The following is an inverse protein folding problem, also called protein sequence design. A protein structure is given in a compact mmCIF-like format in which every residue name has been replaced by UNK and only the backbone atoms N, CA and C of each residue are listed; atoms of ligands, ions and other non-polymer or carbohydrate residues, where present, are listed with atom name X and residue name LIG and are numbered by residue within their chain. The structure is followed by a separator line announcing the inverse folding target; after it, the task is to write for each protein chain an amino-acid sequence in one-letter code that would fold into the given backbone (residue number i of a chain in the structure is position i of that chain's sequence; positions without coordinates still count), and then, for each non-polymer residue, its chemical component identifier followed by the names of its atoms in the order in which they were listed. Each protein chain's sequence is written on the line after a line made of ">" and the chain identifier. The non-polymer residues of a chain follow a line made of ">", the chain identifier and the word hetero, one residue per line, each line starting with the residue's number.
data_IF_642948003835
#
_entry.id   IF_642948003835
#
_cell.length_a   1.000
_cell.length_b   1.000
_cell.length_c   1.000
_cell.angle_alpha   90.00
_cell.angle_beta   90.00
_cell.angle_gamma   90.00
#
_symmetry.space_group_name_H-M   'P 1'
#
loop_
_entity.id
_entity.type
_entity.pdbx_description
1 polymer ?
#
# COMPACT_ATOMS: atom_id res chain seq x y z
N UNK A 1 -62.94 36.73 -6.46
CA UNK A 1 -61.20 36.74 -7.03
C UNK A 1 -60.35 36.27 -5.58
N UNK A 2 -60.47 34.78 -5.88
CA UNK A 2 -59.66 33.97 -4.66
C UNK A 2 -59.37 32.75 -5.30
N UNK A 3 -60.74 32.03 -5.25
CA UNK A 3 -60.74 30.55 -5.77
C UNK A 3 -60.05 29.91 -6.99
N UNK A 4 -59.41 30.32 -8.11
CA UNK A 4 -59.22 30.43 -8.90
C UNK A 4 -57.67 30.21 -8.37
N UNK A 5 -57.16 30.71 -8.14
CA UNK A 5 -56.15 30.93 -7.89
C UNK A 5 -55.40 30.07 -6.56
N UNK A 6 -56.38 29.85 -5.63
CA UNK A 6 -55.98 28.83 -4.65
C UNK A 6 -55.88 27.24 -5.15
N UNK A 7 -56.81 27.38 -6.41
CA UNK A 7 -57.19 25.84 -6.96
C UNK A 7 -55.58 25.92 -7.55
N UNK A 8 -55.00 26.61 -8.35
CA UNK A 8 -53.60 26.64 -9.31
C UNK A 8 -52.57 26.31 -8.43
N UNK A 9 -52.66 26.90 -7.29
CA UNK A 9 -51.45 26.66 -6.52
C UNK A 9 -51.33 25.65 -5.53
N UNK A 10 -52.75 24.77 -5.03
CA UNK A 10 -52.80 23.73 -4.09
C UNK A 10 -52.38 22.63 -5.77
N UNK A 11 -52.59 22.45 -6.78
CA UNK A 11 -52.48 22.07 -8.21
C UNK A 11 -50.85 21.68 -7.73
N UNK A 12 -50.21 22.77 -8.65
CA UNK A 12 -49.01 23.13 -7.92
C UNK A 12 -48.51 22.18 -6.70
N UNK A 13 -48.54 22.24 -6.34
CA UNK A 13 -47.89 21.87 -4.61
C UNK A 13 -48.25 20.22 -4.61
N UNK A 14 -49.13 20.08 -4.99
CA UNK A 14 -49.97 18.47 -5.22
C UNK A 14 -49.20 17.76 -6.32
N UNK A 15 -48.67 18.58 -7.70
CA UNK A 15 -47.72 18.30 -8.70
C UNK A 15 -46.26 18.20 -8.45
N UNK A 16 -45.97 18.89 -7.71
CA UNK A 16 -44.55 19.17 -7.17
C UNK A 16 -43.99 18.03 -6.12
N UNK A 17 -45.39 17.64 -5.05
CA UNK A 17 -45.28 16.51 -4.28
C UNK A 17 -45.21 15.28 -4.92
N UNK A 18 -46.26 15.04 -5.95
CA UNK A 18 -46.18 13.86 -6.89
C UNK A 18 -45.06 13.77 -7.76
N UNK A 19 -44.51 14.55 -7.94
CA UNK A 19 -42.90 14.56 -9.24
C UNK A 19 -41.83 13.96 -8.24
N UNK A 20 -41.51 15.30 -6.59
CA UNK A 20 -40.69 14.27 -5.34
C UNK A 20 -40.83 12.91 -5.35
N UNK A 21 -42.46 12.43 -4.92
CA UNK A 21 -42.19 11.10 -4.24
C UNK A 21 -41.87 9.98 -5.61
N UNK A 22 -42.71 10.23 -6.64
CA UNK A 22 -42.14 9.31 -7.53
C UNK A 22 -40.79 9.23 -8.30
N UNK A 23 -40.54 11.04 -7.88
CA UNK A 23 -38.68 11.05 -8.29
C UNK A 23 -37.90 10.05 -7.08
N UNK A 24 -38.33 9.85 -5.98
CA UNK A 24 -37.58 9.17 -4.66
C UNK A 24 -38.19 7.43 -4.96
N UNK A 25 -39.59 7.57 -5.23
CA UNK A 25 -39.87 6.17 -5.02
C UNK A 25 -38.91 5.42 -6.58
N UNK A 26 -38.88 5.85 -7.80
CA UNK A 26 -38.13 5.21 -8.96
C UNK A 26 -36.98 5.05 -8.27
N UNK A 27 -35.67 6.05 -7.95
CA UNK A 27 -34.43 5.71 -6.92
C UNK A 27 -34.52 4.76 -5.54
N UNK A 28 -35.43 4.57 -4.66
CA UNK A 28 -35.56 3.36 -4.03
C UNK A 28 -35.29 1.95 -5.18
N UNK A 29 -36.27 2.23 -6.16
CA UNK A 29 -36.28 0.98 -6.96
C UNK A 29 -35.13 1.06 -8.11
N UNK A 30 -34.33 1.70 -8.32
CA UNK A 30 -32.88 1.45 -8.73
C UNK A 30 -32.07 1.13 -7.71
N UNK A 31 -32.01 1.17 -6.41
CA UNK A 31 -31.05 0.70 -5.31
C UNK A 31 -31.29 -0.39 -4.84
N UNK A 32 -32.61 -1.03 -4.85
CA UNK A 32 -32.54 -2.20 -4.62
C UNK A 32 -31.80 -3.45 -5.13
N UNK A 33 -31.41 -3.74 -6.04
CA UNK A 33 -30.27 -4.30 -6.53
C UNK A 33 -28.44 -4.24 -5.52
N UNK A 34 -28.83 -3.14 -4.77
CA UNK A 34 -27.65 -2.65 -4.25
C UNK A 34 -27.69 -3.36 -2.66
N UNK A 35 -28.98 -2.95 -2.02
CA UNK A 35 -29.08 -3.61 -1.24
C UNK A 35 -28.84 -5.20 -0.99
N UNK A 36 -29.54 -6.23 -2.29
CA UNK A 36 -29.65 -7.52 -2.25
C UNK A 36 -27.96 -8.06 -2.03
N UNK A 37 -27.27 -7.11 -3.00
CA UNK A 37 -25.81 -6.92 -3.14
C UNK A 37 -24.95 -6.96 -1.64
N UNK A 38 -25.41 -5.96 -0.89
CA UNK A 38 -25.34 -5.60 0.55
C UNK A 38 -25.60 -6.83 1.58
N UNK A 39 -26.53 -7.47 1.63
CA UNK A 39 -26.89 -8.45 2.18
C UNK A 39 -26.28 -9.74 1.87
N UNK A 40 -26.24 -10.03 1.08
CA UNK A 40 -24.98 -11.59 -0.42
C UNK A 40 -24.28 -11.65 0.56
N UNK A 41 -23.47 -10.34 0.20
CA UNK A 41 -21.94 -10.58 0.71
C UNK A 41 -22.12 -9.22 2.36
N UNK A 42 -22.73 -8.98 2.61
CA UNK A 42 -22.15 -8.96 3.95
C UNK A 42 -21.67 -7.64 4.14
N UNK A 43 -21.83 -6.51 3.41
CA UNK A 43 -21.47 -5.58 2.75
C UNK A 43 -22.37 -4.16 3.60
N UNK A 44 -22.19 -3.68 4.22
CA UNK A 44 -22.60 -2.30 4.84
C UNK A 44 -23.42 -1.22 3.73
N UNK A 45 -24.53 -0.88 3.63
CA UNK A 45 -25.42 -0.40 2.77
C UNK A 45 -25.70 1.06 3.64
N UNK A 46 -24.85 2.06 3.00
CA UNK A 46 -25.40 3.33 3.93
C UNK A 46 -25.81 4.43 3.29
N UNK A 47 -27.29 4.64 3.29
CA UNK A 47 -27.94 6.17 3.00
C UNK A 47 -27.65 7.59 3.59
N UNK A 48 -26.76 8.50 3.81
CA UNK A 48 -26.86 9.45 3.78
C UNK A 48 -27.68 10.50 3.68
N UNK A 49 -28.23 11.83 3.80
CA UNK A 49 -29.39 12.75 4.37
C UNK A 49 -30.12 12.75 2.57
N UNK A 50 -28.75 12.70 1.52
CA UNK A 50 -29.45 13.18 0.50
C UNK A 50 -29.28 11.97 -0.40
N UNK A 51 -30.38 11.94 -1.59
CA UNK A 51 -30.61 10.55 -2.60
C UNK A 51 -29.61 10.02 -3.53
N UNK A 52 -28.69 11.26 -3.40
CA UNK A 52 -27.24 10.43 -4.37
C UNK A 52 -26.07 10.48 -2.84
N UNK A 53 -26.13 9.78 -1.60
CA UNK A 53 -25.15 9.70 -1.19
C UNK A 53 -25.27 8.29 -0.71
N UNK A 54 -25.01 7.22 -1.71
CA UNK A 54 -25.59 6.43 -1.12
C UNK A 54 -24.15 5.53 -1.49
N UNK A 55 -24.09 4.71 -0.54
CA UNK A 55 -22.13 4.34 -0.21
C UNK A 55 -22.87 2.48 0.26
N UNK A 56 -22.04 1.64 -0.89
CA UNK A 56 -21.98 0.50 -0.49
C UNK A 56 -20.33 -0.14 -0.11
N UNK A 57 -20.11 -0.21 1.30
CA UNK A 57 -19.06 -0.91 1.60
C UNK A 57 -18.35 -1.78 2.11
N UNK A 58 -17.12 -2.34 2.46
CA UNK A 58 -17.10 -3.53 2.93
C UNK A 58 -15.64 -4.38 2.72
N UNK A 59 -16.29 -5.79 2.94
CA UNK A 59 -15.19 -6.27 2.28
C UNK A 59 -15.55 -7.50 1.87
N UNK A 60 -15.42 -7.71 0.46
CA UNK A 60 -15.93 -8.42 -0.71
C UNK A 60 -15.09 -9.58 -1.04
N UNK A 61 -14.85 -11.02 -0.17
CA UNK A 61 -14.05 -11.92 -0.55
C UNK A 61 -12.02 -11.76 0.17
N UNK A 62 -12.56 -10.70 0.54
CA UNK A 62 -11.03 -10.52 1.06
C UNK A 62 -10.49 -9.25 0.56
N UNK A 63 -11.05 -8.12 -0.21
CA UNK A 63 -10.72 -7.23 -0.91
C UNK A 63 -11.57 -6.28 -0.59
N UNK A 64 -11.14 -4.87 0.06
CA UNK A 64 -12.11 -3.91 0.40
C UNK A 64 -12.58 -3.02 -0.57
N UNK A 65 -13.86 -3.04 -0.54
CA UNK A 65 -14.80 -2.58 -1.51
C UNK A 65 -15.52 -0.99 -0.91
N UNK A 66 -15.66 -0.66 -2.13
CA UNK A 66 -16.23 0.85 -1.59
C UNK A 66 -17.11 1.12 -3.23
N UNK A 67 -18.75 1.38 -3.26
CA UNK A 67 -19.47 1.92 -4.40
C UNK A 67 -20.16 2.90 -3.96
N UNK A 68 -19.89 4.25 -4.80
CA UNK A 68 -20.55 5.04 -4.29
C UNK A 68 -21.15 5.92 -5.23
N UNK A 69 -22.74 6.50 -5.15
CA UNK A 69 -22.92 7.69 -6.18
C UNK A 69 -22.36 8.81 -5.59
N UNK A 70 -21.16 9.17 -7.16
CA UNK A 70 -20.69 10.56 -7.60
C UNK A 70 -21.48 11.31 -7.79
N UNK A 71 -21.27 12.66 -7.44
CA UNK A 71 -21.47 14.15 -8.28
C UNK A 71 -20.41 14.74 -9.00
N UNK A 72 -20.08 14.61 -9.87
CA UNK A 72 -18.67 15.01 -10.97
C UNK A 72 -17.99 13.83 -11.92
N UNK A 73 -17.87 14.64 -13.30
CA UNK A 73 -17.24 13.45 -14.17
C UNK A 73 -15.58 14.18 -13.70
N UNK A 74 -14.91 13.69 -13.92
CA UNK A 74 -13.90 13.65 -14.28
C UNK A 74 -13.49 14.67 -15.65
N UNK A 75 -13.39 16.77 -15.48
CA UNK A 75 -13.79 17.34 -16.46
C UNK A 75 -14.88 18.39 -17.16
N UNK A 76 -16.03 17.28 -16.77
CA UNK A 76 -17.46 17.79 -16.86
C UNK A 76 -18.67 18.07 -15.85
N UNK A 77 -19.60 19.28 -16.57
CA UNK A 77 -20.63 19.27 -15.55
C UNK A 77 -20.87 18.45 -14.49
N UNK A 78 -21.66 18.68 -13.02
CA UNK A 78 -21.92 17.92 -12.57
C UNK A 78 -22.81 16.78 -13.20
N UNK A 79 -22.39 15.65 -13.43
CA UNK A 79 -23.31 14.49 -14.03
C UNK A 79 -22.93 13.10 -12.63
N UNK A 80 -24.49 12.95 -12.50
CA UNK A 80 -24.31 11.64 -11.50
C UNK A 80 -23.53 10.19 -12.04
N UNK A 81 -22.72 9.80 -11.18
CA UNK A 81 -21.77 8.44 -11.78
C UNK A 81 -21.94 7.38 -10.89
N UNK A 82 -21.77 6.15 -11.00
CA UNK A 82 -21.43 5.00 -10.08
C UNK A 82 -19.86 4.76 -10.32
N UNK A 83 -19.57 4.74 -9.16
CA UNK A 83 -17.96 4.83 -8.62
C UNK A 83 -18.09 3.16 -7.95
N UNK A 84 -16.66 2.43 -8.61
CA UNK A 84 -16.70 1.29 -7.86
C UNK A 84 -15.06 1.06 -7.44
N UNK A 85 -14.77 1.26 -6.75
CA UNK A 85 -13.24 1.15 -5.94
C UNK A 85 -12.95 -0.23 -4.89
N UNK A 86 -11.86 -0.76 -5.57
CA UNK A 86 -11.70 -2.16 -5.11
C UNK A 86 -10.20 -2.07 -4.43
N UNK A 87 -9.53 -1.89 -2.95
CA UNK A 87 -8.60 -1.18 -2.82
C UNK A 87 -7.67 -2.41 -3.51
N UNK A 88 -6.10 -2.66 -3.85
CA UNK A 88 -5.11 -3.56 -3.39
C UNK A 88 -4.85 -4.32 -2.21
N UNK A 89 -4.94 -5.39 -1.78
CA UNK A 89 -4.49 -6.36 -0.80
C UNK A 89 -3.25 -6.59 -0.57
N UNK A 90 -2.40 -6.74 -1.49
CA UNK A 90 -1.08 -6.93 -2.11
C UNK A 90 -0.70 -5.84 -2.55
N UNK A 91 0.86 -5.68 -3.21
CA UNK A 91 1.61 -4.95 -3.33
C UNK A 91 1.75 -5.14 -4.85
N UNK A 92 1.65 -3.69 -5.73
CA UNK A 92 1.85 -3.00 -7.35
C UNK A 92 2.72 -2.55 -7.42
N UNK A 93 3.43 -1.82 -8.73
CA UNK A 93 4.20 -1.38 -8.85
C UNK A 93 4.64 0.24 -8.29
N UNK A 94 5.57 0.51 -7.81
CA UNK A 94 5.59 2.06 -7.43
C UNK A 94 5.39 2.95 -7.98
N UNK A 95 4.30 4.04 -7.89
CA UNK A 95 4.00 5.12 -8.68
C UNK A 95 3.00 4.95 -9.80
N UNK A 96 2.42 3.39 -10.12
CA UNK A 96 1.95 3.21 -10.56
C UNK A 96 0.75 3.54 -10.80
N UNK A 97 0.22 4.33 -12.09
CA UNK A 97 -1.18 4.82 -12.63
C UNK A 97 -1.09 4.52 -13.70
N UNK A 98 -2.36 3.61 -14.04
CA UNK A 98 -3.14 3.58 -15.32
C UNK A 98 -4.26 3.91 -16.01
N UNK A 99 -4.67 5.00 -16.99
CA UNK A 99 -6.08 5.66 -17.14
C UNK A 99 -6.22 5.69 -18.85
N UNK A 100 -7.40 5.77 -19.10
CA UNK A 100 -7.93 6.52 -20.60
C UNK A 100 -6.72 7.74 -20.65
N UNK A 101 -6.44 8.16 -22.03
CA UNK A 101 -5.54 8.93 -22.38
C UNK A 101 -7.23 10.13 -22.63
N UNK A 102 -6.74 11.42 -22.83
CA UNK A 102 -8.11 12.41 -22.66
C UNK A 102 -8.77 12.84 -22.02
N UNK A 103 -9.28 12.18 -20.73
CA UNK A 103 -10.16 12.27 -20.02
C UNK A 103 -9.50 12.61 -18.07
N UNK A 104 -7.84 11.89 -18.26
CA UNK A 104 -7.91 12.86 -17.26
C UNK A 104 -6.56 13.84 -16.75
N UNK A 105 -5.77 14.01 -18.31
CA UNK A 105 -4.55 14.74 -18.35
C UNK A 105 -4.81 15.94 -17.75
N UNK A 106 -5.87 16.82 -17.93
CA UNK A 106 -6.06 18.10 -17.02
C UNK A 106 -6.32 17.95 -15.88
N UNK A 107 -6.39 16.81 -15.01
CA UNK A 107 -7.23 16.82 -13.47
C UNK A 107 -6.17 16.06 -12.89
N UNK A 108 -5.22 15.19 -12.89
CA UNK A 108 -4.16 14.51 -12.10
C UNK A 108 -3.03 14.69 -12.96
N UNK A 109 -1.90 15.91 -12.47
CA UNK A 109 -0.67 15.84 -13.52
C UNK A 109 -0.23 14.12 -12.22
N UNK A 110 -0.15 13.46 -13.05
CA UNK A 110 0.25 12.08 -12.24
C UNK A 110 1.63 12.31 -11.56
N UNK A 111 1.86 11.37 -10.66
CA UNK A 111 3.60 12.02 -9.76
C UNK A 111 4.65 11.41 -10.32
N UNK A 112 4.19 10.53 -11.24
CA UNK A 112 5.45 9.60 -11.63
C UNK A 112 5.43 9.60 -13.30
N UNK A 113 6.77 9.41 -13.95
CA UNK A 113 6.72 9.48 -15.24
C UNK A 113 6.06 8.97 -16.09
N UNK A 114 5.35 9.46 -17.44
CA UNK A 114 5.10 8.53 -18.39
C UNK A 114 5.90 7.53 -18.73
N UNK A 115 5.52 5.60 -18.96
CA UNK A 115 6.02 4.79 -19.87
C UNK A 115 5.46 4.54 -21.17
N UNK A 116 6.36 4.79 -22.26
CA UNK A 116 5.87 4.33 -23.65
C UNK A 116 6.13 2.23 -23.29
N UNK A 117 4.79 1.96 -24.06
CA UNK A 117 4.94 0.64 -23.95
C UNK A 117 5.61 -0.14 -25.53
N UNK A 118 5.76 0.82 -26.56
CA UNK A 118 6.66 1.02 -27.81
C UNK A 118 5.33 -0.03 -28.93
N UNK A 119 4.08 0.09 -28.52
CA UNK A 119 3.00 0.05 -29.29
C UNK A 119 2.16 1.49 -29.63
N UNK A 120 2.79 2.27 -30.45
CA UNK A 120 1.88 3.84 -30.97
C UNK A 120 -0.03 3.77 -30.68
N UNK A 121 -0.59 2.26 -30.99
CA UNK A 121 -2.23 2.46 -30.91
C UNK A 121 -2.35 2.51 -29.97
N UNK A 122 -1.80 1.83 -28.59
CA UNK A 122 -2.22 1.09 -27.33
C UNK A 122 -1.42 2.72 -26.42
N UNK A 123 -1.07 3.55 -26.81
CA UNK A 123 -0.08 4.12 -25.92
C UNK A 123 -0.91 5.63 -26.17
N UNK A 124 -1.86 5.36 -27.67
CA UNK A 124 -2.47 6.55 -27.57
C UNK A 124 -4.24 5.70 -26.79
N UNK A 125 -4.44 5.31 -26.55
CA UNK A 125 -5.55 5.11 -25.69
C UNK A 125 -5.17 4.91 -24.50
N UNK A 126 -4.13 4.79 -24.00
CA UNK A 126 -4.38 4.88 -22.46
C UNK A 126 -3.10 5.28 -21.65
N UNK A 127 -3.27 6.17 -20.67
CA UNK A 127 -1.50 6.36 -20.18
C UNK A 127 -0.96 5.29 -19.36
N UNK A 128 0.01 5.11 -19.00
CA UNK A 128 0.75 4.03 -17.90
C UNK A 128 1.84 5.56 -17.35
N UNK A 129 1.93 5.14 -16.21
CA UNK A 129 2.55 5.73 -14.99
C UNK A 129 3.58 5.13 -14.15
N UNK A 130 4.55 4.92 -13.62
CA UNK A 130 5.74 4.16 -12.83
C UNK A 130 6.68 4.54 -12.69
N UNK A 131 6.99 4.35 -11.06
CA UNK A 131 8.79 5.02 -10.93
C UNK A 131 9.52 4.13 -11.75
N UNK A 132 9.40 3.17 -11.57
CA UNK A 132 10.17 2.34 -12.04
C UNK A 132 9.65 1.50 -13.55
N UNK A 133 10.28 1.95 -14.96
CA UNK A 133 9.34 1.72 -16.08
C UNK A 133 9.36 -0.23 -16.30
N UNK A 134 10.42 -0.27 -16.11
CA UNK A 134 10.68 -2.03 -16.62
C UNK A 134 9.72 -2.72 -15.47
N UNK A 135 9.48 -2.45 -14.13
CA UNK A 135 8.75 -3.46 -13.57
C UNK A 135 7.21 -2.91 -13.67
N UNK A 136 7.29 -2.11 -13.93
CA UNK A 136 5.58 -1.92 -14.75
C UNK A 136 5.44 -1.88 -15.58
N UNK A 137 5.89 -1.96 -17.04
CA UNK A 137 5.69 -2.72 -17.70
C UNK A 137 5.88 -4.56 -18.02
N UNK A 138 6.47 -5.00 -16.84
CA UNK A 138 6.13 -6.51 -16.52
C UNK A 138 5.27 -6.89 -16.06
N UNK A 139 4.58 -6.28 -14.87
CA UNK A 139 3.32 -6.14 -14.81
C UNK A 139 1.76 -5.97 -15.79
N UNK A 140 2.24 -4.85 -16.35
CA UNK A 140 0.94 -4.90 -16.89
C UNK A 140 0.92 -5.27 -18.29
N UNK A 141 2.23 -5.73 -19.18
CA UNK A 141 2.65 -6.46 -20.40
C UNK A 141 2.23 -7.93 -19.79
N UNK A 142 1.98 -8.58 -18.60
CA UNK A 142 1.58 -9.63 -18.52
C UNK A 142 0.18 -10.15 -19.16
N UNK A 143 0.28 -11.24 -19.89
CA UNK A 143 -1.06 -11.54 -20.51
C UNK A 143 -2.50 -11.19 -19.91
N UNK A 144 -2.42 -12.11 -18.71
CA UNK A 144 -3.50 -11.76 -17.82
C UNK A 144 -4.12 -10.38 -17.28
N UNK A 145 -2.88 -9.83 -17.24
CA UNK A 145 -3.07 -8.50 -16.45
C UNK A 145 -3.83 -7.52 -17.70
N UNK A 146 -3.07 -7.30 -18.87
CA UNK A 146 -3.51 -6.93 -20.17
C UNK A 146 -5.09 -7.18 -20.73
N UNK A 147 -5.65 -8.78 -20.68
CA UNK A 147 -6.44 -8.96 -21.26
C UNK A 147 -7.80 -8.59 -20.22
N UNK A 148 -7.53 -8.18 -18.88
CA UNK A 148 -8.57 -7.91 -17.83
C UNK A 148 -8.60 -6.45 -17.91
N UNK A 149 -7.54 -5.87 -17.95
CA UNK A 149 -7.59 -4.29 -18.00
C UNK A 149 -8.38 -3.69 -19.50
N UNK A 150 -8.03 -4.63 -21.09
CA UNK A 150 -8.64 -4.48 -21.59
C UNK A 150 -10.63 -4.56 -21.47
N UNK A 151 -10.85 -6.09 -20.73
CA UNK A 151 -12.41 -5.80 -20.43
C UNK A 151 -12.89 -4.24 -19.29
N UNK A 152 -12.03 -4.58 -18.20
CA UNK A 152 -12.51 -3.11 -17.59
C UNK A 152 -12.71 -1.79 -18.32
N UNK A 153 -11.55 -1.45 -19.17
CA UNK A 153 -12.21 -0.45 -20.09
C UNK A 153 -13.84 -0.72 -21.25
N UNK A 154 -13.85 -1.94 -21.48
CA UNK A 154 -15.21 -2.05 -21.99
C UNK A 154 -16.16 -2.15 -21.13
N UNK A 155 -16.27 -2.37 -20.14
CA UNK A 155 -16.95 -2.15 -18.85
C UNK A 155 -17.37 -0.46 -18.64
N UNK A 156 -16.41 0.06 -18.11
CA UNK A 156 -16.76 1.48 -17.79
C UNK A 156 -16.47 2.36 -18.40
N UNK A 157 -16.90 3.81 -18.53
CA UNK A 157 -16.82 4.83 -19.22
C UNK A 157 -15.24 5.48 -18.57
N UNK A 158 -14.92 5.02 -17.89
CA UNK A 158 -13.21 5.42 -16.67
C UNK A 158 -12.62 4.20 -16.37
N UNK A 159 -11.71 4.16 -16.64
CA UNK A 159 -10.87 3.06 -15.40
C UNK A 159 -9.82 4.03 -14.90
N UNK A 160 -9.44 3.92 -13.42
CA UNK A 160 -8.36 4.54 -13.31
C UNK A 160 -7.46 3.08 -12.15
N UNK A 161 -6.80 2.65 -12.23
CA UNK A 161 -5.77 1.86 -11.55
C UNK A 161 -4.80 2.61 -11.15
N UNK A 162 -4.60 2.90 -9.46
CA UNK A 162 -3.30 3.32 -8.99
C UNK A 162 -2.90 2.76 -7.93
N UNK A 163 -1.92 3.37 -6.69
CA UNK A 163 -1.14 1.89 -5.49
C UNK A 163 -2.53 1.87 -4.20
N UNK A 164 -3.16 2.35 -4.79
CA UNK A 164 -4.58 2.17 -4.00
C UNK A 164 -5.46 1.40 -4.19
N UNK A 165 -5.55 0.94 -5.56
CA UNK A 165 -6.70 0.58 -6.37
C UNK A 165 -6.90 0.33 -7.47
N UNK A 166 -8.59 -0.36 -7.93
CA UNK A 166 -9.34 0.04 -8.81
C UNK A 166 -10.25 0.59 -9.09
N UNK A 167 -10.46 1.55 -9.53
CA UNK A 167 -11.44 2.49 -9.46
C UNK A 167 -12.28 2.40 -10.93
N UNK A 168 -13.40 2.13 -10.82
CA UNK A 168 -14.48 1.89 -12.34
C UNK A 168 -15.62 3.17 -11.99
N UNK A 169 -15.36 4.09 -13.18
CA UNK A 169 -16.63 4.82 -13.23
C UNK A 169 -17.49 4.89 -14.50
N UNK A 170 -18.69 4.44 -14.06
CA UNK A 170 -20.00 5.07 -14.77
C UNK A 170 -20.72 6.44 -15.08
N UNK A 171 -21.02 6.67 -16.43
CA UNK A 171 -22.16 7.75 -15.99
C UNK A 171 -23.31 7.47 -16.05
N UNK A 172 -24.18 7.59 -14.95
CA UNK A 172 -25.50 7.35 -14.66
C UNK A 172 -25.65 6.04 -13.24
N UNK A 173 -26.91 5.80 -13.00
CA UNK A 173 -26.76 4.90 -12.04
C UNK A 173 -26.82 3.61 -12.45
N UNK A 174 -25.70 2.74 -12.03
CA UNK A 174 -25.90 1.44 -12.15
C UNK A 174 -26.88 0.36 -11.23
N UNK A 175 -28.32 0.28 -11.86
CA UNK A 175 -29.06 -0.26 -10.97
C UNK A 175 -28.44 -1.81 -10.75
N UNK A 176 -28.73 -2.70 -11.91
CA UNK A 176 -28.72 -3.55 -12.24
C UNK A 176 -27.78 -5.16 -11.88
N UNK A 177 -26.40 -4.10 -12.49
CA UNK A 177 -25.29 -4.83 -12.88
C UNK A 177 -24.22 -4.20 -12.18
N UNK A 178 -24.51 -4.14 -10.89
CA UNK A 178 -23.07 -3.72 -9.33
C UNK A 178 -21.94 -4.78 -9.51
N UNK A 179 -23.36 -6.06 -9.15
CA UNK A 179 -22.14 -6.82 -8.82
C UNK A 179 -21.54 -7.33 -9.93
N UNK A 180 -21.23 -7.81 -10.91
CA UNK A 180 -20.51 -7.99 -12.14
C UNK A 180 -19.03 -6.85 -11.90
N UNK A 181 -19.30 -5.78 -11.36
CA UNK A 181 -18.62 -4.11 -11.42
C UNK A 181 -17.52 -4.75 -9.98
N UNK A 182 -18.17 -5.09 -9.31
CA UNK A 182 -17.22 -5.19 -8.07
C UNK A 182 -16.69 -6.61 -8.06
N UNK A 183 -17.05 -7.50 -8.71
CA UNK A 183 -16.13 -9.18 -9.17
C UNK A 183 -15.27 -8.37 -10.17
N UNK A 184 -15.42 -7.67 -11.05
CA UNK A 184 -14.19 -7.86 -12.31
C UNK A 184 -13.25 -6.60 -11.08
N UNK A 185 -13.70 -5.45 -10.77
CA UNK A 185 -12.78 -4.67 -10.03
C UNK A 185 -11.71 -5.67 -8.78
N UNK A 186 -12.66 -5.62 -7.93
CA UNK A 186 -11.74 -6.87 -6.62
C UNK A 186 -10.49 -7.91 -7.97
N UNK A 187 -11.19 -8.83 -8.44
CA UNK A 187 -10.75 -10.11 -9.15
C UNK A 187 -9.75 -8.89 -9.67
N UNK A 188 -8.98 -8.05 -10.95
CA UNK A 188 -8.27 -7.59 -11.23
C UNK A 188 -7.56 -6.80 -10.46
N UNK A 189 -7.60 -6.10 -8.96
CA UNK A 189 -6.80 -5.92 -7.92
C UNK A 189 -6.06 -6.90 -7.39
N UNK A 190 -6.28 -8.03 -7.36
CA UNK A 190 -6.24 -9.63 -6.81
C UNK A 190 -5.09 -10.01 -7.69
N UNK A 191 -5.39 -9.90 -9.10
CA UNK A 191 -4.37 -10.47 -10.23
C UNK A 191 -3.08 -9.34 -10.36
N UNK A 192 -3.48 -8.14 -10.44
CA UNK A 192 -2.24 -7.26 -9.81
C UNK A 192 -1.52 -7.86 -9.10
N UNK A 193 -1.98 -8.14 -8.02
CA UNK A 193 -0.45 -8.62 -6.70
C UNK A 193 -0.20 -9.62 -7.05
N UNK A 194 -1.17 -10.77 -7.99
CA UNK A 194 0.04 -11.92 -7.37
C UNK A 194 0.66 -12.28 -8.72
N UNK A 195 0.04 -11.45 -10.04
CA UNK A 195 1.56 -11.10 -10.97
C UNK A 195 2.63 -10.40 -10.15
N UNK A 196 2.50 -9.52 -9.17
CA UNK A 196 3.18 -8.77 -8.25
C UNK A 196 4.19 -9.64 -7.55
N UNK A 197 3.41 -11.02 -7.32
CA UNK A 197 3.84 -11.86 -6.70
C UNK A 197 4.88 -12.83 -7.17
N UNK A 198 5.18 -13.20 -8.33
CA UNK A 198 5.95 -13.73 -9.04
C UNK A 198 7.24 -13.62 -8.32
N UNK A 199 7.74 -12.44 -8.27
CA UNK A 199 8.58 -11.68 -8.26
C UNK A 199 9.55 -11.98 -6.82
N UNK A 200 8.41 -12.19 -6.04
CA UNK A 200 8.54 -12.79 -4.44
C UNK A 200 8.94 -14.88 -4.39
N UNK A 201 8.19 -15.08 -5.18
CA UNK A 201 8.21 -17.00 -5.54
C UNK A 201 10.04 -16.99 -5.92
N UNK A 202 10.11 -15.95 -7.34
CA UNK A 202 11.55 -16.36 -7.46
C UNK A 202 12.22 -16.06 -6.92
N UNK A 203 12.04 -14.85 -5.73
CA UNK A 203 13.08 -14.67 -4.73
C UNK A 203 13.50 -15.62 -3.84
N UNK A 204 12.73 -15.78 -2.83
CA UNK A 204 12.37 -17.46 -2.31
C UNK A 204 13.39 -18.56 -2.89
N UNK A 205 12.79 -19.19 -3.95
CA UNK A 205 13.51 -19.93 -4.77
C UNK A 205 14.80 -20.29 -5.07
N UNK A 206 15.44 -18.49 -5.55
CA UNK A 206 16.55 -18.42 -5.92
C UNK A 206 17.51 -18.63 -4.52
N UNK A 207 17.14 -18.42 -3.40
CA UNK A 207 17.23 -18.18 -2.29
C UNK A 207 17.22 -19.20 -0.88
N UNK A 208 16.66 -20.65 -1.67
CA UNK A 208 16.42 -21.52 -0.35
C UNK A 208 15.26 -21.25 0.84
N UNK A 209 14.41 -20.22 0.69
CA UNK A 209 13.69 -19.33 1.47
C UNK A 209 12.10 -19.89 1.51
N UNK A 210 11.73 -20.31 2.66
CA UNK A 210 10.41 -20.54 2.78
C UNK A 210 9.53 -19.64 2.23
N UNK A 211 8.37 -20.02 1.27
CA UNK A 211 7.38 -19.25 0.75
C UNK A 211 6.13 -19.38 1.28
N UNK A 212 5.44 -18.95 2.09
CA UNK A 212 3.77 -18.75 2.79
C UNK A 212 2.96 -17.83 2.72
N UNK A 213 1.72 -18.04 1.71
CA UNK A 213 0.76 -17.69 1.98
C UNK A 213 -0.30 -17.42 2.76
N UNK A 214 -0.57 -16.26 3.34
CA UNK A 214 -1.55 -15.82 4.44
C UNK A 214 -3.19 -16.39 3.93
N UNK A 215 -3.86 -15.99 4.94
CA UNK A 215 -5.35 -16.73 5.28
C UNK A 215 -5.63 -15.28 4.17
N UNK A 216 -5.54 -13.92 4.23
CA UNK A 216 -6.10 -12.76 3.27
C UNK A 216 -5.48 -12.51 2.25
N UNK A 217 -6.38 -12.34 0.77
CA UNK A 217 -5.75 -11.74 -0.34
C UNK A 217 -4.49 -11.08 -0.08
N UNK A 218 -3.07 -10.59 -0.80
CA UNK A 218 -1.85 -10.16 -0.52
C UNK A 218 -1.36 -10.47 0.70
N UNK A 219 -1.88 -11.03 1.68
CA UNK A 219 -1.01 -11.68 3.01
C UNK A 219 0.31 -12.40 2.55
N UNK A 220 1.58 -12.20 2.80
CA UNK A 220 2.54 -13.07 1.85
C UNK A 220 3.45 -12.86 3.25
N UNK A 221 4.23 -14.17 3.30
CA UNK A 221 5.44 -14.30 4.16
C UNK A 221 6.30 -15.15 3.55
N UNK A 222 7.42 -14.73 3.60
CA UNK A 222 9.40 -15.39 3.58
C UNK A 222 10.09 -15.03 4.41
N UNK A 223 10.23 -16.67 4.87
CA UNK A 223 11.22 -16.80 6.38
C UNK A 223 12.05 -18.22 5.62
N UNK A 224 13.10 -17.76 6.62
CA UNK A 224 14.52 -18.69 6.28
C UNK A 224 15.63 -18.33 6.72
N UNK A 225 17.01 -18.33 6.48
CA UNK A 225 17.68 -18.42 6.71
C UNK A 225 18.63 -17.11 5.32
N UNK A 226 19.05 -16.17 5.80
CA UNK A 226 19.17 -15.27 4.55
C UNK A 226 20.88 -14.84 5.11
N UNK A 227 21.96 -14.56 4.38
CA UNK A 227 22.84 -14.43 4.93
C UNK A 227 23.47 -14.34 6.11
N UNK A 228 23.54 -15.73 6.89
CA UNK A 228 23.47 -16.03 8.10
C UNK A 228 22.72 -15.52 9.34
N UNK A 229 21.84 -14.75 9.03
CA UNK A 229 20.79 -14.38 10.27
C UNK A 229 19.79 -14.85 9.38
N UNK A 230 18.41 -15.36 10.50
CA UNK A 230 17.47 -15.49 10.27
C UNK A 230 16.44 -14.29 9.79
N UNK A 231 15.99 -14.11 8.29
CA UNK A 231 14.80 -13.49 7.77
C UNK A 231 13.66 -13.79 8.13
N UNK A 232 12.76 -12.70 7.64
CA UNK A 232 11.14 -12.45 8.11
C UNK A 232 11.23 -11.28 6.74
N UNK A 233 10.53 -11.64 5.68
CA UNK A 233 9.97 -10.62 4.82
C UNK A 233 8.22 -10.87 4.89
N UNK A 234 7.62 -9.61 5.22
CA UNK A 234 5.91 -9.80 5.44
C UNK A 234 5.25 -8.92 4.77
N UNK A 235 3.86 -8.86 3.79
CA UNK A 235 3.02 -8.15 3.47
C UNK A 235 1.36 -8.54 4.14
N UNK A 236 1.23 -7.42 4.33
CA UNK A 236 -0.42 -7.86 4.67
C UNK A 236 -1.05 -6.36 4.87
N UNK A 237 -2.29 -6.36 5.20
CA UNK A 237 -2.95 -4.86 5.49
C UNK A 237 -2.82 -5.07 6.97
N UNK A 238 -2.56 -3.53 7.20
CA UNK A 238 -2.57 -3.24 8.82
C UNK A 238 -3.69 -3.61 9.71
N UNK A 239 -3.82 -3.97 10.30
CA UNK A 239 -5.18 -4.27 10.77
C UNK A 239 -5.62 -3.17 11.53
N UNK A 240 -4.98 -2.09 12.28
CA UNK A 240 -5.21 -0.12 12.55
C UNK A 240 -5.17 0.52 11.18
N UNK A 241 -4.55 0.89 10.48
CA UNK A 241 -4.69 1.71 9.10
C UNK A 241 -5.27 1.37 8.32
N UNK A 242 -5.78 -0.58 8.17
CA UNK A 242 -6.29 -0.75 7.04
C UNK A 242 -5.91 -0.91 5.65
N UNK A 243 -4.09 -0.41 5.57
CA UNK A 243 -3.42 -0.20 4.35
C UNK A 243 -2.79 -1.16 4.54
N UNK A 244 -1.87 -1.36 3.33
CA UNK A 244 -1.18 -2.71 2.70
C UNK A 244 0.34 -2.04 3.27
N UNK A 245 1.05 -2.75 4.46
CA UNK A 245 2.22 -2.98 4.78
C UNK A 245 3.06 -3.79 4.78
N UNK A 246 4.67 -3.43 4.34
CA UNK A 246 5.55 -4.70 3.84
C UNK A 246 6.44 -4.55 4.83
N UNK A 247 6.97 -5.48 5.83
CA UNK A 247 8.13 -5.39 6.75
C UNK A 247 9.18 -6.13 6.47
N UNK A 248 10.12 -6.08 6.48
CA UNK A 248 11.44 -6.84 6.45
C UNK A 248 12.36 -6.99 7.41
N UNK A 249 12.38 -8.13 8.36
CA UNK A 249 13.32 -8.21 9.37
C UNK A 249 14.31 -9.42 8.87
N UNK A 250 15.63 -8.87 9.09
CA UNK A 250 16.72 -9.62 9.36
C UNK A 250 17.27 -9.59 10.90
N UNK A 251 17.92 -11.14 11.32
CA UNK A 251 18.73 -10.72 12.98
C UNK A 251 19.83 -10.70 12.18
N UNK A 252 20.96 -9.72 13.43
CA UNK A 252 21.75 -9.37 13.21
C UNK A 252 22.93 -10.96 14.07
N UNK A 253 23.44 -11.56 13.20
CA UNK A 253 23.88 -13.01 12.83
C UNK A 253 24.78 -13.01 14.15
N UNK A 254 24.82 -14.38 15.25
CA UNK A 254 25.75 -15.18 15.90
C UNK A 254 26.52 -13.54 17.30
N UNK A 255 25.35 -12.72 17.32
CA UNK A 255 25.49 -11.67 18.19
C UNK A 255 24.44 -11.24 19.35
N UNK A 256 24.56 -11.09 20.33
CA UNK A 256 23.97 -10.24 21.10
C UNK A 256 24.10 -8.83 21.27
N UNK A 257 23.18 -8.54 20.84
CA UNK A 257 23.33 -6.41 20.60
C UNK A 257 23.06 -6.00 22.74
N UNK A 258 23.92 -4.94 22.74
CA UNK A 258 23.58 -4.33 24.06
C UNK A 258 21.75 -4.32 24.52
N UNK A 259 21.43 -4.81 25.61
CA UNK A 259 20.00 -4.64 26.17
C UNK A 259 19.78 -2.74 25.77
N UNK A 260 18.52 -2.27 25.30
CA UNK A 260 17.81 -1.04 24.51
C UNK A 260 18.63 -0.50 23.53
N UNK A 261 19.22 -1.47 22.93
CA UNK A 261 20.11 -0.77 21.62
C UNK A 261 18.91 -0.76 20.63
N UNK A 262 18.87 0.48 20.21
CA UNK A 262 18.20 1.01 19.25
C UNK A 262 18.42 2.30 18.65
N UNK A 263 18.64 1.87 16.95
CA UNK A 263 18.67 3.19 16.00
C UNK A 263 17.80 3.09 15.06
N UNK A 264 17.25 4.69 15.60
CA UNK A 264 16.09 4.74 14.13
C UNK A 264 16.34 6.56 13.80
N UNK A 265 15.26 6.48 12.87
CA UNK A 265 14.85 7.77 12.37
C UNK A 265 14.39 9.11 13.31
N UNK A 266 15.68 10.24 13.07
CA UNK A 266 14.99 11.40 14.23
C UNK A 266 13.18 11.50 13.82
N UNK A 267 12.71 12.02 14.64
CA UNK A 267 11.26 12.26 15.01
C UNK A 267 10.53 10.77 15.16
N UNK A 268 10.80 9.62 15.64
CA UNK A 268 10.65 8.10 15.43
C UNK A 268 10.66 7.71 16.97
N UNK A 269 12.22 8.40 17.16
CA UNK A 269 12.37 8.20 18.62
C UNK A 269 12.80 9.48 19.59
N UNK A 270 12.38 9.49 20.87
CA UNK A 270 12.26 10.62 22.09
C UNK A 270 13.72 10.69 21.41
N UNK A 271 14.66 11.98 21.22
CA UNK A 271 15.80 12.35 21.92
C UNK A 271 16.60 12.00 23.25
N UNK A 272 15.59 12.38 24.27
CA UNK A 272 15.91 12.25 25.91
C UNK A 272 16.36 10.51 25.53
N UNK A 273 17.68 10.22 26.55
CA UNK A 273 18.58 9.69 26.71
C UNK A 273 19.25 9.00 25.49
N UNK A 274 19.17 9.64 24.47
CA UNK A 274 19.92 9.71 23.28
C UNK A 274 21.31 9.48 23.19
N UNK A 275 22.90 8.34 22.52
CA UNK A 275 23.67 8.44 22.93
C UNK A 275 24.38 9.59 21.78
N UNK A 276 24.84 10.05 22.36
CA UNK A 276 25.64 11.47 21.12
C UNK A 276 26.73 10.53 20.35
N UNK A 277 26.26 10.68 19.18
CA UNK A 277 27.85 9.84 18.31
C UNK A 277 28.35 11.57 17.16
N UNK A 278 29.81 11.06 17.14
CA UNK A 278 30.57 12.49 16.64
C UNK A 278 30.03 12.44 14.96
N UNK A 279 29.63 11.57 14.21
CA UNK A 279 29.64 11.22 13.01
C UNK A 279 28.57 12.54 13.06
N UNK A 280 28.71 13.77 11.75
CA UNK A 280 27.72 14.49 11.83
C UNK A 280 26.58 14.64 10.46
N UNK A 281 26.67 13.44 9.94
CA UNK A 281 25.79 13.02 9.08
C UNK A 281 24.69 12.27 10.08
N UNK A 282 24.96 10.58 10.77
CA UNK A 282 24.29 10.07 11.89
C UNK A 282 23.95 10.95 12.67
N UNK A 283 24.11 11.82 13.45
CA UNK A 283 23.35 13.26 13.84
C UNK A 283 22.93 13.89 13.69
N UNK A 284 22.90 14.03 12.13
CA UNK A 284 21.66 14.52 11.67
C UNK A 284 20.06 14.16 11.27
N UNK A 285 20.53 12.81 11.45
CA UNK A 285 19.23 11.90 10.72
C UNK A 285 18.74 10.87 11.32
N UNK A 286 19.34 10.27 12.35
CA UNK A 286 19.26 9.31 13.64
C UNK A 286 19.66 9.69 14.90
N UNK A 287 19.02 8.35 15.66
CA UNK A 287 18.83 8.81 17.35
C UNK A 287 19.35 7.42 16.95
N UNK A 288 20.20 7.04 18.33
CA UNK A 288 20.34 5.90 19.10
C UNK A 288 20.18 6.01 20.51
N UNK A 289 20.05 4.98 21.14
CA UNK A 289 19.86 4.44 22.24
C UNK A 289 20.69 3.01 22.41
N UNK A 290 21.12 3.26 24.01
CA UNK A 290 21.06 1.90 24.50
C UNK A 290 22.10 2.21 26.06
N UNK A 291 21.99 0.83 26.67
CA UNK A 291 22.52 1.03 28.15
C UNK A 291 24.22 1.16 28.20
N UNK A 292 24.55 1.03 27.10
CA UNK A 292 26.23 1.09 27.27
C UNK A 292 26.88 2.05 26.09
N UNK A 293 26.68 3.33 26.48
CA UNK A 293 26.81 4.54 25.58
C UNK A 293 28.83 4.26 25.27
N UNK A 294 29.27 3.64 25.82
CA UNK A 294 31.10 3.86 25.45
C UNK A 294 31.09 2.98 24.05
N UNK A 295 30.33 1.19 24.51
CA UNK A 295 30.66 0.59 23.40
C UNK A 295 29.74 0.46 21.96
N UNK A 296 28.97 1.76 22.31
CA UNK A 296 28.10 1.93 20.76
C UNK A 296 28.92 3.19 20.18
N UNK A 297 29.38 4.37 21.26
CA UNK A 297 30.67 4.79 20.57
C UNK A 297 31.74 4.40 20.06
N UNK A 298 32.28 3.26 20.30
CA UNK A 298 33.34 2.42 19.64
C UNK A 298 32.60 1.83 18.39
N UNK A 299 31.67 1.28 18.54
CA UNK A 299 30.51 0.64 17.31
C UNK A 299 30.34 1.98 16.33
N UNK A 300 30.31 2.95 16.31
CA UNK A 300 30.02 3.82 15.73
C UNK A 300 31.27 4.94 15.38
N UNK A 301 32.49 4.39 15.49
CA UNK A 301 33.17 4.45 14.75
C UNK A 301 34.14 3.82 13.72
N UNK A 302 33.14 2.54 13.40
CA UNK A 302 33.27 1.77 12.29
C UNK A 302 32.93 2.62 10.75
N UNK A 303 33.51 3.09 9.68
CA UNK A 303 33.20 3.82 8.68
C UNK A 303 32.41 3.14 8.15
N UNK A 304 32.44 1.46 7.60
CA UNK A 304 32.12 0.62 6.77
C UNK A 304 30.12 0.56 7.47
N UNK A 305 30.07 0.30 8.68
CA UNK A 305 28.85 0.39 9.47
C UNK A 305 28.40 2.06 9.26
N UNK A 306 29.10 2.61 9.49
CA UNK A 306 28.37 3.85 9.28
C UNK A 306 28.03 4.36 7.40
N UNK A 307 28.44 3.71 6.77
CA UNK A 307 28.37 3.89 5.16
C UNK A 307 26.94 3.20 4.96
N UNK A 308 26.80 2.12 5.70
CA UNK A 308 26.09 1.04 5.62
C UNK A 308 24.51 1.52 5.90
N UNK A 309 24.65 1.93 7.71
CA UNK A 309 23.39 2.52 7.73
C UNK A 309 23.01 3.66 7.14
N UNK A 310 23.82 4.77 6.98
CA UNK A 310 23.44 5.94 5.84
C UNK A 310 22.32 5.22 4.58
N UNK A 311 23.59 4.35 3.85
CA UNK A 311 22.75 3.52 2.32
C UNK A 311 21.13 2.92 3.10
N UNK A 312 21.38 2.47 4.08
CA UNK A 312 19.62 2.01 4.78
C UNK A 312 19.03 2.59 4.82
N UNK A 313 19.20 4.16 5.52
CA UNK A 313 18.43 5.16 6.31
C UNK A 313 17.74 5.46 4.78
N UNK A 314 18.77 5.89 3.55
CA UNK A 314 18.23 6.40 2.67
C UNK A 314 17.03 5.74 1.81
N UNK A 315 17.52 4.23 1.60
CA UNK A 315 16.68 3.32 0.37
C UNK A 315 15.24 3.17 1.23
N UNK A 316 15.22 2.72 2.29
CA UNK A 316 14.11 2.04 3.24
C UNK A 316 13.38 3.10 3.79
N UNK A 317 11.82 3.15 3.73
CA UNK A 317 10.87 3.72 4.81
C UNK A 317 11.01 3.21 6.16
N UNK A 318 10.93 4.11 7.32
CA UNK A 318 11.01 3.99 8.36
C UNK A 318 12.23 2.75 9.00
N UNK A 319 13.30 3.24 9.28
CA UNK A 319 13.76 2.10 9.24
C UNK A 319 14.42 1.90 10.62
N UNK A 320 14.14 0.60 11.17
CA UNK A 320 14.69 0.48 12.61
C UNK A 320 15.57 -0.85 12.98
N UNK A 321 16.26 -0.52 13.86
CA UNK A 321 17.42 -1.15 14.78
C UNK A 321 17.35 -1.23 15.91
N UNK A 322 16.35 -2.60 16.40
CA UNK A 322 16.11 -3.13 17.64
C UNK A 322 16.23 -4.39 18.03
N UNK A 323 16.68 -4.36 19.37
CA UNK A 323 16.55 -6.13 19.94
C UNK A 323 17.52 -7.07 19.03
N UNK A 324 18.45 -6.94 18.63
CA UNK A 324 19.22 -7.71 17.51
C UNK A 324 18.76 -7.69 15.87
N UNK A 325 17.46 -7.41 15.77
CA UNK A 325 17.26 -6.89 14.47
C UNK A 325 17.13 -5.81 13.93
N UNK A 326 17.51 -5.91 12.17
CA UNK A 326 16.93 -4.80 11.49
C UNK A 326 16.37 -5.19 10.71
N UNK A 327 15.58 -3.53 10.63
CA UNK A 327 13.96 -4.10 10.15
C UNK A 327 13.93 -2.65 9.05
N UNK A 328 12.86 -2.98 7.71
CA UNK A 328 12.26 -1.64 7.25
C UNK A 328 10.80 -1.77 7.31
N UNK A 329 10.14 -0.89 7.59
CA UNK A 329 8.66 -0.96 7.11
C UNK A 329 8.26 0.01 6.60
N UNK A 330 7.10 -0.21 6.12
CA UNK A 330 6.37 0.82 5.06
C UNK A 330 5.04 0.10 4.06
N UNK A 331 4.25 1.37 3.48
CA UNK A 331 3.43 1.16 2.52
C UNK A 331 4.53 0.78 1.16
N UNK A 332 3.96 0.33 0.58
CA UNK A 332 4.77 -0.54 -1.25
C UNK A 332 6.36 -1.10 -0.40
N UNK A 333 6.68 -1.11 0.30
CA UNK A 333 7.87 -1.69 0.70
C UNK A 333 8.64 -2.68 -0.13
N UNK A 334 8.02 -3.10 -0.51
CA UNK A 334 8.56 -4.69 -1.30
C UNK A 334 8.36 -4.63 -3.37
N UNK A 335 7.85 -3.00 -3.79
CA UNK A 335 7.53 -2.60 -5.19
C UNK A 335 8.95 -2.46 -6.21
N UNK A 336 9.72 -3.57 -5.89
CA UNK A 336 10.45 -3.74 -7.27
C UNK A 336 11.83 -3.93 -6.88
N UNK A 337 12.10 -3.28 -5.45
CA UNK A 337 13.79 -3.07 -5.35
C UNK A 337 13.47 -4.30 -3.72
N UNK A 338 12.73 -5.28 -3.91
CA UNK A 338 12.93 -6.71 -3.14
C UNK A 338 14.13 -7.05 -2.70
N UNK A 339 15.06 -7.40 -3.66
CA UNK A 339 16.78 -8.00 -3.36
C UNK A 339 17.17 -6.73 -3.14
N UNK A 340 16.96 -5.75 -3.49
CA UNK A 340 18.21 -4.18 -3.05
C UNK A 340 17.81 -4.24 -1.51
N UNK A 341 16.61 -4.17 -1.08
CA UNK A 341 16.11 -3.42 0.24
C UNK A 341 16.38 -4.62 1.27
N UNK A 342 16.12 -5.75 0.94
CA UNK A 342 16.64 -7.13 1.60
C UNK A 342 18.19 -7.72 2.07
N UNK A 343 18.88 -7.06 0.67
CA UNK A 343 20.28 -6.86 1.01
C UNK A 343 20.64 -5.77 1.68
N UNK A 344 19.84 -4.58 1.79
CA UNK A 344 20.18 -3.28 2.33
C UNK A 344 20.21 -3.89 4.00
N UNK A 345 19.22 -4.19 4.57
CA UNK A 345 18.99 -5.01 5.94
C UNK A 345 19.58 -5.71 5.73
N UNK A 346 19.74 -6.83 5.27
CA UNK A 346 20.72 -8.27 5.79
C UNK A 346 22.52 -7.76 5.75
N UNK A 347 22.59 -6.32 4.76
CA UNK A 347 24.17 -6.17 4.82
C UNK A 347 24.43 -4.84 6.28
N UNK A 348 23.48 -4.06 6.72
CA UNK A 348 23.39 -3.37 7.99
C UNK A 348 23.77 -4.43 8.67
N UNK A 349 22.60 -5.68 8.70
CA UNK A 349 22.54 -7.09 9.71
C UNK A 349 23.97 -7.41 10.08
N UNK A 350 24.71 -7.96 8.91
CA UNK A 350 26.09 -8.27 8.95
C UNK A 350 26.94 -7.75 9.05
N UNK A 351 26.91 -6.47 8.80
CA UNK A 351 28.28 -5.46 9.64
C UNK A 351 28.34 -4.70 10.47
N UNK A 352 27.01 -5.00 11.13
CA UNK A 352 26.36 -4.77 12.95
C UNK A 352 27.76 -6.17 13.35
N UNK A 353 27.05 -6.99 12.89
CA UNK A 353 27.60 -8.34 13.59
C UNK A 353 29.18 -8.21 13.46
N UNK A 354 29.32 -7.80 12.63
CA UNK A 354 31.19 -8.01 12.13
C UNK A 354 31.87 -7.39 13.43
N UNK A 355 31.18 -5.89 13.23
CA UNK A 355 31.89 -4.77 13.71
C UNK A 355 31.61 -4.93 15.67
N UNK A 356 30.57 -5.84 15.84
CA UNK A 356 29.98 -5.41 17.34
C UNK A 356 30.77 -6.95 17.96
N UNK A 357 31.25 -8.41 17.25
CA UNK A 357 31.60 -9.14 17.93
C UNK A 357 32.89 -8.58 18.87
N UNK A 358 33.90 -8.18 17.99
CA UNK A 358 35.11 -7.72 18.66
C UNK A 358 34.93 -7.12 20.53
N UNK A 359 33.64 -5.71 20.07
CA UNK A 359 33.82 -5.31 21.08
C UNK A 359 32.98 -5.98 22.38
N UNK A 360 32.13 -6.85 22.08
CA UNK A 360 31.99 -7.83 22.93
C UNK A 360 32.34 -8.83 23.51
N UNK A 361 33.20 -9.24 22.47
CA UNK A 361 34.36 -10.51 22.94
C UNK A 361 35.47 -9.76 23.98
N UNK A 362 35.93 -8.15 23.75
CA UNK A 362 36.58 -7.09 24.84
C UNK A 362 36.40 -7.46 26.17
N UNK A 363 34.93 -6.49 26.13
CA UNK A 363 33.78 -6.50 27.19
C UNK A 363 33.88 -7.75 27.78
N UNK A 364 33.37 -9.09 27.67
CA UNK A 364 33.55 -10.16 28.40
C UNK A 364 34.99 -10.91 28.91
N UNK A 365 36.23 -10.24 28.39
CA UNK A 365 37.13 -10.38 28.77
C UNK A 365 37.96 -9.43 30.26
N UNK A 366 37.05 -8.34 29.87
CA UNK A 366 37.49 -7.25 30.96
C UNK A 366 36.95 -7.82 31.98
N UNK A 367 35.25 -8.12 31.98
CA UNK A 367 34.92 -8.72 32.78
C UNK A 367 35.16 -9.85 33.46
N UNK A 368 35.63 -11.50 33.24
CA UNK A 368 36.43 -11.78 33.93
C UNK A 368 37.83 -11.22 34.64
N UNK A 369 38.57 -10.67 33.88
CA UNK A 369 39.56 -9.84 34.54
C UNK A 369 39.21 -9.76 36.01
N UNK A 370 38.34 -8.92 35.94
CA UNK A 370 38.11 -8.17 37.06
C UNK A 370 36.66 -9.11 37.81
N UNK A 371 36.77 -10.05 37.60
CA UNK A 371 36.04 -10.88 38.50
C UNK A 371 36.92 -11.41 39.83
N UNK A 372 36.53 -11.60 40.79
CA UNK A 372 37.73 -11.58 42.64
C UNK A 372 37.77 -13.33 41.77
N UNK A 373 39.04 -13.45 41.78
CA UNK A 373 39.88 -15.07 42.30
C UNK A 373 39.09 -15.69 43.57
N UNK A 374 38.31 -16.61 42.84
CA UNK A 374 37.37 -17.27 43.90
C UNK A 374 39.19 -18.47 44.54
#
# INVERSE_FOLDING_TARGET
>A
MNLTLAITVLTCVIGCMVLLWMHRSRRVLELKPWEAVAKRYGLDFIREGEPHEVILRGDFRGVPVEVSLGGGHAGRPLQMCTRVFAKHVGSVPPGLEIYNRGVADKIWPGKAPEITTGNDELDALICIRGIDAEKTLEVVGNTRVWASLAKLFEFADYVRVDERGVLLEKIGVLSRDIEPWIISASSFSVMMCEVYEEAWLAFARKHGLMYLRGTHPGDRTIRGYFRGGRISIQTGVDPRTREARSTIKVSVPNVQLPAGFRIARKGQLSERGAIRVLDKQIRKQMVIHGTNSIAIQRLMRQKLLIQKLLEFFELCPEPLVERGWVMATGPGMLTGDLEIQVNAVANVAKVLSDSWQPIQKAIARSRRASAPRA
#
